data_IF_241706976739
#
_entry.id   IF_241706976739
#
_cell.length_a   1.000
_cell.length_b   1.000
_cell.length_c   1.000
_cell.angle_alpha   90.00
_cell.angle_beta   90.00
_cell.angle_gamma   90.00
#
_symmetry.space_group_name_H-M   'P 1'
#
loop_
_entity.id
_entity.type
_entity.pdbx_description
1 polymer ?
#
# COMPACT_ATOMS: atom_id res chain seq x y z
N UNK A 1 -10.92 16.03 17.52
CA UNK A 1 -10.37 15.44 15.89
C UNK A 1 -9.81 14.30 16.25
N UNK A 2 -9.94 13.20 15.19
CA UNK A 2 -8.97 12.34 14.82
C UNK A 2 -8.41 11.79 13.85
N UNK A 3 -7.57 12.90 13.53
CA UNK A 3 -6.31 13.09 12.53
C UNK A 3 -5.69 11.69 12.57
N UNK A 4 -5.19 11.10 13.59
CA UNK A 4 -4.65 10.12 13.82
C UNK A 4 -5.22 8.70 13.15
N UNK A 5 -6.25 8.71 12.79
CA UNK A 5 -7.04 7.68 11.76
C UNK A 5 -6.65 8.25 9.99
N UNK A 6 -6.30 8.80 10.03
CA UNK A 6 -5.34 9.40 8.51
C UNK A 6 -4.08 8.73 8.02
N UNK A 7 -4.10 8.65 6.85
CA UNK A 7 -2.46 8.48 6.13
C UNK A 7 -2.71 9.38 5.01
N UNK A 8 -2.06 10.60 5.17
CA UNK A 8 -2.28 11.25 4.41
C UNK A 8 -0.88 11.37 2.75
N UNK A 9 -1.15 12.35 2.03
CA UNK A 9 -0.08 12.28 1.28
C UNK A 9 0.81 13.95 1.83
N UNK A 10 1.97 13.85 0.73
CA UNK A 10 2.79 15.30 0.71
C UNK A 10 2.72 15.88 -0.74
N UNK A 11 2.54 17.05 -0.83
CA UNK A 11 1.75 17.64 -2.29
C UNK A 11 3.30 17.56 -2.85
N UNK A 12 4.93 18.04 -2.47
CA UNK A 12 5.66 18.39 -3.33
C UNK A 12 7.40 17.80 -2.32
N UNK A 13 8.31 18.20 -2.84
CA UNK A 13 9.70 17.10 -2.73
C UNK A 13 9.70 17.65 -1.33
N UNK A 14 9.53 18.79 -0.99
CA UNK A 14 9.86 20.07 0.27
C UNK A 14 8.57 20.01 1.34
N UNK A 15 8.58 20.15 2.48
CA UNK A 15 6.94 20.77 3.25
C UNK A 15 6.59 21.90 3.32
N UNK A 16 6.14 22.13 3.04
CA UNK A 16 5.44 23.85 2.87
C UNK A 16 5.30 23.77 4.82
N UNK A 17 5.33 25.84 4.93
CA UNK A 17 4.90 25.75 5.68
C UNK A 17 3.38 25.45 6.39
N UNK A 18 2.48 25.70 5.35
CA UNK A 18 1.15 25.46 5.76
C UNK A 18 0.90 23.89 5.70
N UNK A 19 1.59 22.80 5.32
CA UNK A 19 1.53 21.70 5.46
C UNK A 19 2.04 21.19 6.37
N UNK A 20 3.09 21.63 7.57
CA UNK A 20 4.26 21.56 8.01
C UNK A 20 2.86 21.71 9.10
N UNK A 21 2.35 22.92 9.67
CA UNK A 21 1.34 23.40 10.24
C UNK A 21 0.17 22.36 9.94
N UNK A 22 -0.35 22.38 9.44
CA UNK A 22 -1.32 21.18 9.42
C UNK A 22 -1.06 19.85 9.63
N UNK A 23 0.22 19.17 9.63
CA UNK A 23 0.40 17.64 10.00
C UNK A 23 0.76 18.15 11.57
N UNK A 24 1.32 18.91 12.00
CA UNK A 24 1.18 19.37 13.68
C UNK A 24 -0.07 19.49 14.26
N UNK A 25 -1.13 20.00 13.35
CA UNK A 25 -2.77 20.22 14.06
C UNK A 25 -3.11 18.72 14.13
N UNK A 26 -2.72 18.11 12.87
CA UNK A 26 -3.71 16.50 12.87
C UNK A 26 -3.07 15.71 13.45
N UNK A 27 -1.93 15.15 13.61
CA UNK A 27 -0.97 14.51 14.11
C UNK A 27 -1.36 13.34 13.31
N UNK A 28 -1.66 13.12 11.94
CA UNK A 28 -1.97 11.79 11.26
C UNK A 28 -1.20 10.53 11.51
N UNK A 29 -1.82 9.42 11.35
CA UNK A 29 -0.67 8.18 11.72
C UNK A 29 0.07 7.87 10.95
N UNK A 30 0.01 9.03 9.77
CA UNK A 30 1.82 8.72 8.77
C UNK A 30 1.33 9.39 7.79
N UNK A 31 2.32 8.98 6.43
CA UNK A 31 2.57 9.84 5.27
C UNK A 31 2.98 8.98 4.04
N UNK A 32 2.41 9.14 3.39
CA UNK A 32 2.46 8.32 1.72
C UNK A 32 2.97 9.03 0.95
N UNK A 33 4.24 8.46 0.33
CA UNK A 33 5.29 9.45 -0.66
C UNK A 33 4.72 8.88 -2.36
N UNK A 34 4.75 9.49 -2.83
CA UNK A 34 4.88 9.15 -4.73
C UNK A 34 6.26 9.73 -5.53
N UNK A 35 6.38 9.57 -6.54
CA UNK A 35 6.96 9.93 -7.26
C UNK A 35 7.29 11.36 -7.52
N UNK A 36 6.39 12.40 -7.54
CA UNK A 36 6.81 13.57 -7.07
C UNK A 36 7.11 14.11 -5.95
N UNK A 37 7.38 13.22 -4.87
CA UNK A 37 8.36 13.66 -3.52
C UNK A 37 9.56 13.16 -3.62
N UNK A 38 10.15 12.83 -5.03
CA UNK A 38 11.01 11.82 -4.42
C UNK A 38 12.18 12.50 -6.17
N UNK A 39 13.18 13.41 -5.44
CA UNK A 39 13.84 14.52 -6.30
C UNK A 39 15.56 13.89 -6.39
N UNK A 40 16.10 13.27 -5.22
CA UNK A 40 17.32 12.92 -4.90
C UNK A 40 17.10 11.93 -3.60
N UNK A 41 17.88 10.95 -3.50
CA UNK A 41 18.19 10.33 -2.20
C UNK A 41 18.33 10.86 -0.92
N UNK A 42 19.35 12.12 -1.11
CA UNK A 42 19.22 12.72 0.59
C UNK A 42 18.42 13.79 0.26
N UNK A 43 17.13 14.32 -0.50
CA UNK A 43 16.48 14.83 -0.42
C UNK A 43 15.05 14.41 0.15
N UNK A 44 15.13 12.96 -0.44
CA UNK A 44 13.62 12.01 0.33
C UNK A 44 13.65 11.88 1.59
N UNK A 45 15.29 11.64 2.00
CA UNK A 45 15.85 11.44 3.04
C UNK A 45 15.38 12.72 4.33
N UNK A 46 15.94 13.37 3.81
CA UNK A 46 15.43 14.79 4.47
C UNK A 46 14.16 15.04 4.60
N UNK A 47 13.43 14.79 3.68
CA UNK A 47 11.61 15.22 3.78
C UNK A 47 11.28 13.76 4.84
N UNK A 48 11.73 12.74 4.49
CA UNK A 48 11.38 11.61 5.47
C UNK A 48 11.73 11.89 7.00
N UNK A 49 12.54 12.35 7.33
CA UNK A 49 13.26 12.78 8.51
C UNK A 49 12.44 14.43 9.31
N UNK A 50 12.11 15.49 7.92
CA UNK A 50 11.19 16.29 8.95
C UNK A 50 10.02 15.77 8.90
N UNK A 51 9.49 14.56 8.47
CA UNK A 51 8.14 14.40 8.71
C UNK A 51 8.10 13.73 10.10
N UNK A 52 9.18 12.96 10.51
CA UNK A 52 9.13 12.60 11.86
C UNK A 52 9.47 13.53 12.82
N UNK A 53 10.11 14.45 12.49
CA UNK A 53 10.01 15.61 13.39
C UNK A 53 8.93 16.36 13.82
N UNK A 54 7.93 16.22 12.57
CA UNK A 54 6.58 16.96 13.26
C UNK A 54 5.75 16.09 13.86
N UNK A 55 6.16 15.27 14.10
CA UNK A 55 5.08 13.63 14.92
C UNK A 55 5.34 13.65 15.98
N UNK A 56 4.10 13.24 17.17
CA UNK A 56 4.66 12.84 18.35
C UNK A 56 5.13 11.57 18.41
N UNK A 57 4.36 11.03 17.80
CA UNK A 57 4.22 9.30 18.06
C UNK A 57 5.22 9.14 16.56
N UNK A 58 6.23 7.87 16.90
CA UNK A 58 6.78 7.24 15.37
C UNK A 58 5.66 6.99 14.06
N UNK A 59 5.69 8.31 13.01
CA UNK A 59 4.90 8.09 12.23
C UNK A 59 5.07 6.50 10.98
N UNK A 60 3.87 6.71 10.24
CA UNK A 60 4.11 5.59 9.38
C UNK A 60 4.59 6.41 8.03
N UNK A 61 5.74 5.81 7.51
CA UNK A 61 6.03 6.32 6.61
C UNK A 61 6.22 5.48 5.00
N UNK A 62 5.25 5.27 4.40
CA UNK A 62 5.11 4.35 3.77
C UNK A 62 5.24 5.16 2.19
N UNK A 63 5.66 3.88 1.24
CA UNK A 63 5.81 4.32 -0.11
C UNK A 63 4.86 2.64 -0.91
N UNK A 64 4.83 3.16 -1.98
CA UNK A 64 4.88 1.82 -3.43
C UNK A 64 5.69 1.58 -3.68
N UNK A 65 6.37 0.42 -3.44
CA UNK A 65 7.94 0.06 -3.96
C UNK A 65 7.70 -1.46 -4.52
N UNK A 66 6.84 -1.28 -5.54
CA UNK A 66 6.98 -3.24 -5.96
C UNK A 66 7.58 -3.48 -6.82
N UNK A 67 8.24 -2.87 -7.57
CA UNK A 67 9.31 -3.36 -8.47
C UNK A 67 8.50 -3.28 -9.85
N UNK A 68 9.24 -3.19 -11.37
CA UNK A 68 8.75 -2.72 -12.78
C UNK A 68 7.79 -1.39 -12.61
N UNK A 69 6.56 -1.49 -13.21
CA UNK A 69 6.22 -0.48 -12.96
C UNK A 69 6.18 0.51 -12.37
N UNK A 70 5.98 -0.14 -11.21
CA UNK A 70 5.45 0.89 -9.61
C UNK A 70 6.39 1.02 -8.79
N UNK A 71 8.01 1.47 -9.28
CA UNK A 71 8.86 2.09 -8.56
C UNK A 71 8.72 3.51 -8.58
N UNK A 72 8.65 4.10 -7.52
CA UNK A 72 8.59 5.35 -6.80
C UNK A 72 10.01 5.87 -7.11
N UNK A 73 11.02 5.60 -7.15
CA UNK A 73 12.23 5.51 -7.00
C UNK A 73 13.04 5.56 -8.55
N UNK A 74 12.30 5.54 -9.56
CA UNK A 74 12.61 5.26 -10.69
C UNK A 74 13.87 6.09 -11.25
N UNK A 75 13.57 7.80 -10.72
CA UNK A 75 14.52 8.51 -10.97
C UNK A 75 15.68 9.23 -10.24
N UNK A 76 16.19 8.38 -9.56
CA UNK A 76 17.42 8.33 -7.99
C UNK A 76 18.06 7.02 -7.83
N UNK A 77 17.33 6.17 -8.39
CA UNK A 77 18.03 4.49 -8.70
C UNK A 77 17.40 3.54 -10.05
N UNK A 78 18.23 2.47 -10.13
CA UNK A 78 17.78 1.74 -10.95
C UNK A 78 16.34 0.91 -10.12
N UNK A 79 15.49 0.47 -11.28
CA UNK A 79 14.25 -0.23 -10.78
C UNK A 79 14.84 -1.48 -10.61
N UNK A 80 14.09 -2.35 -9.85
CA UNK A 80 13.71 -3.80 -9.60
C UNK A 80 12.85 -4.12 -10.28
N UNK A 81 13.49 -6.00 -10.63
CA UNK A 81 12.20 -6.33 -11.39
C UNK A 81 10.73 -6.42 -11.08
N UNK A 82 9.52 -6.68 -11.69
CA UNK A 82 8.52 -6.50 -11.53
C UNK A 82 8.34 -7.97 -11.09
N UNK A 83 7.25 -8.05 -10.36
CA UNK A 83 6.75 -9.17 -9.36
C UNK A 83 6.74 -10.60 -10.85
N UNK A 84 5.93 -9.94 -11.64
CA UNK A 84 5.74 -11.23 -12.66
C UNK A 84 7.02 -11.74 -13.28
N UNK A 85 7.66 -10.30 -13.30
CA UNK A 85 9.06 -11.16 -14.66
C UNK A 85 10.17 -11.63 -13.10
N UNK A 86 10.32 -11.24 -11.71
CA UNK A 86 10.59 -12.29 -10.86
C UNK A 86 10.66 -13.85 -11.29
N UNK A 87 8.93 -14.01 -10.57
CA UNK A 87 8.19 -15.23 -10.59
C UNK A 87 8.13 -16.01 -11.84
N UNK A 88 8.26 -15.22 -13.23
CA UNK A 88 8.81 -16.25 -14.99
C UNK A 88 10.12 -16.72 -14.27
N UNK A 89 11.12 -16.15 -13.74
CA UNK A 89 12.26 -16.98 -13.47
C UNK A 89 11.87 -18.40 -12.60
N UNK A 90 10.90 -18.37 -12.14
CA UNK A 90 10.86 -19.74 -11.05
C UNK A 90 11.61 -20.10 -9.95
N UNK A 91 12.73 -18.86 -9.55
CA UNK A 91 13.62 -19.02 -8.63
C UNK A 91 13.11 -18.34 -7.49
N UNK A 92 12.63 -18.44 -6.30
CA UNK A 92 12.11 -17.75 -5.43
C UNK A 92 13.40 -17.02 -4.41
N UNK A 93 14.61 -17.31 -4.83
CA UNK A 93 15.85 -16.88 -4.23
C UNK A 93 15.84 -15.48 -4.69
N UNK A 94 15.57 -15.39 -6.21
CA UNK A 94 15.73 -13.86 -6.40
C UNK A 94 14.43 -12.89 -6.26
N UNK A 95 13.38 -13.29 -6.28
CA UNK A 95 11.92 -12.85 -5.32
C UNK A 95 12.54 -12.22 -3.51
N UNK A 96 13.27 -13.06 -3.20
CA UNK A 96 13.53 -13.11 -1.22
C UNK A 96 15.09 -11.88 -1.65
N UNK A 97 15.80 -12.04 -2.81
CA UNK A 97 17.13 -11.23 -3.02
C UNK A 97 16.37 -9.80 -3.20
N UNK A 98 15.01 -9.42 -4.24
CA UNK A 98 14.62 -8.11 -4.33
C UNK A 98 13.99 -7.69 -3.10
N UNK A 99 13.04 -8.57 -2.67
CA UNK A 99 12.95 -7.89 -1.16
C UNK A 99 13.85 -7.28 -0.25
N UNK A 100 14.79 -8.00 0.08
CA UNK A 100 16.10 -7.67 0.61
C UNK A 100 16.23 -6.04 0.22
N UNK A 101 16.69 -6.23 -1.08
CA UNK A 101 17.46 -4.64 -1.94
C UNK A 101 16.33 -3.75 -1.57
N UNK A 102 14.94 -3.58 -1.63
CA UNK A 102 13.59 -2.59 -1.79
C UNK A 102 13.86 -2.59 0.20
N UNK A 103 13.88 -3.49 1.08
CA UNK A 103 13.96 -2.98 2.34
C UNK A 103 15.07 -2.24 2.79
N UNK A 104 16.35 -2.64 2.14
CA UNK A 104 17.88 -1.91 2.62
C UNK A 104 17.48 -0.17 1.58
N UNK A 105 17.52 -0.06 0.40
CA UNK A 105 16.59 1.20 -0.45
C UNK A 105 16.39 2.01 0.47
N UNK A 106 14.82 1.43 1.21
CA UNK A 106 13.41 2.49 1.49
C UNK A 106 14.06 2.35 3.25
N UNK A 107 14.71 1.05 4.05
CA UNK A 107 15.48 1.93 5.10
C UNK A 107 16.53 3.04 5.14
N UNK A 108 17.28 3.38 3.83
CA UNK A 108 18.47 4.38 3.95
C UNK A 108 17.62 5.81 3.74
N UNK A 109 16.41 5.44 2.95
CA UNK A 109 15.05 6.63 2.37
C UNK A 109 14.57 7.06 3.48
N UNK A 110 14.24 6.56 4.58
CA UNK A 110 14.03 6.38 5.80
C UNK A 110 12.38 5.91 6.16
N UNK A 111 11.73 5.61 5.06
CA UNK A 111 10.58 4.21 4.86
C UNK A 111 10.69 3.25 5.87
N UNK A 112 9.25 3.18 6.29
CA UNK A 112 8.75 2.02 7.00
C UNK A 112 7.97 1.14 7.29
N UNK A 113 7.16 1.61 6.05
CA UNK A 113 6.32 0.76 5.50
C UNK A 113 5.98 0.56 3.96
N UNK A 114 6.02 -0.71 2.94
CA UNK A 114 5.84 -0.83 1.40
C UNK A 114 4.60 -1.06 1.53
N UNK A 115 3.92 -0.66 0.69
CA UNK A 115 2.72 -1.11 0.10
C UNK A 115 2.59 -2.12 -1.00
N UNK A 116 3.61 -3.22 -0.41
CA UNK A 116 3.16 -4.54 -1.17
C UNK A 116 3.84 -5.60 -0.13
N UNK A 117 3.81 -7.20 -0.59
CA UNK A 117 3.27 -7.72 -1.94
C UNK A 117 2.40 -7.29 -2.77
N UNK A 118 1.75 -7.02 -3.67
CA UNK A 118 0.49 -7.22 -4.41
C UNK A 118 0.28 -8.73 -4.60
N UNK A 119 -0.82 -9.46 -3.47
CA UNK A 119 -1.31 -10.60 -3.72
C UNK A 119 -2.60 -10.82 -4.67
N UNK A 120 -2.72 -9.76 -5.69
CA UNK A 120 -4.04 -10.11 -6.41
C UNK A 120 -3.19 -11.49 -7.53
N UNK A 121 -4.27 -12.20 -8.01
CA UNK A 121 -4.15 -13.21 -8.59
C UNK A 121 -4.27 -12.38 -10.18
N UNK A 122 -3.77 -12.79 -11.54
CA UNK A 122 -3.40 -12.49 -12.73
C UNK A 122 -4.85 -12.93 -13.59
N UNK A 123 -6.07 -12.84 -13.51
CA UNK A 123 -7.31 -13.43 -13.57
C UNK A 123 -7.32 -13.18 -15.46
N UNK A 124 -6.51 -11.86 -15.48
CA UNK A 124 -6.84 -11.28 -17.15
C UNK A 124 -5.30 -11.27 -17.74
N UNK A 125 -4.94 -12.11 -17.99
CA UNK A 125 -2.91 -11.44 -18.77
C UNK A 125 -3.41 -11.54 -19.62
N UNK A 126 -2.51 -10.59 -19.96
CA UNK A 126 -2.39 -9.42 -21.51
C UNK A 126 -3.69 -7.88 -21.45
N UNK A 127 -4.64 -7.97 -20.95
CA UNK A 127 -5.40 -6.99 -20.41
C UNK A 127 -4.44 -5.41 -19.95
N UNK A 128 -4.53 -4.24 -20.41
CA UNK A 128 -4.23 -3.14 -20.31
C UNK A 128 -4.91 -2.94 -18.96
N UNK A 129 -4.85 -3.51 -17.46
CA UNK A 129 -5.51 -3.03 -16.30
C UNK A 129 -4.18 -2.67 -15.44
N UNK A 130 -4.64 -2.05 -14.27
CA UNK A 130 -4.00 -1.12 -13.78
C UNK A 130 -2.77 -2.23 -13.16
N UNK A 131 -3.08 -4.27 -13.04
CA UNK A 131 -2.42 -5.08 -12.34
C UNK A 131 -1.55 -5.76 -13.29
N UNK A 132 -1.20 -5.06 -14.29
CA UNK A 132 -0.32 -5.46 -15.64
C UNK A 132 1.32 -5.63 -15.18
N UNK A 133 1.46 -6.50 -14.92
CA UNK A 133 3.26 -6.76 -14.31
C UNK A 133 3.42 -7.13 -13.13
N UNK A 134 2.26 -6.04 -12.02
CA UNK A 134 2.38 -6.45 -10.52
C UNK A 134 2.28 -7.64 -10.03
N UNK A 135 1.38 -8.90 -10.43
CA UNK A 135 1.20 -10.35 -10.03
C UNK A 135 2.60 -10.85 -10.21
N UNK A 136 2.25 -11.69 -9.04
CA UNK A 136 3.48 -13.02 -9.20
C UNK A 136 2.84 -13.83 -10.06
N UNK A 137 1.50 -14.02 -10.48
CA UNK A 137 0.84 -15.24 -11.55
C UNK A 137 -0.28 -15.43 -11.03
N UNK A 138 -1.28 -16.14 -11.51
CA UNK A 138 -2.25 -17.11 -11.20
C UNK A 138 -2.67 -17.97 -10.53
N UNK A 139 -1.93 -18.27 -10.49
CA UNK A 139 -1.70 -19.60 -9.41
C UNK A 139 -1.38 -19.36 -7.57
N UNK A 140 -2.80 -19.45 -7.35
CA UNK A 140 -2.63 -19.19 -5.69
C UNK A 140 -0.72 -19.65 -5.26
N UNK A 141 -0.15 -20.60 -5.53
CA UNK A 141 1.06 -21.50 -4.90
C UNK A 141 1.80 -20.63 -5.08
N UNK A 142 1.82 -20.35 -6.63
CA UNK A 142 2.88 -19.57 -7.12
C UNK A 142 3.00 -18.02 -6.37
N UNK A 143 2.00 -17.30 -5.99
CA UNK A 143 1.90 -16.00 -5.58
C UNK A 143 2.18 -16.84 -4.16
N UNK A 144 1.92 -17.44 -3.30
CA UNK A 144 2.67 -17.89 -1.91
C UNK A 144 4.42 -17.66 -1.78
N UNK A 145 4.55 -18.69 -2.76
CA UNK A 145 5.88 -19.01 -3.02
C UNK A 145 6.89 -17.51 -2.95
N UNK A 146 6.71 -16.46 -3.89
CA UNK A 146 7.09 -15.78 -4.58
C UNK A 146 6.95 -14.49 -3.50
N UNK A 147 5.69 -14.03 -3.63
CA UNK A 147 5.52 -12.57 -2.39
C UNK A 147 5.93 -13.25 -0.92
N UNK A 148 5.68 -14.54 -0.93
CA UNK A 148 6.11 -14.74 0.57
C UNK A 148 7.64 -14.88 0.66
N UNK A 149 8.37 -14.75 -0.36
CA UNK A 149 10.17 -15.16 0.22
C UNK A 149 10.13 -13.54 -0.07
N UNK A 150 9.63 -12.83 -1.00
CA UNK A 150 10.23 -10.79 -1.45
C UNK A 150 9.55 -10.57 0.32
N UNK A 151 8.19 -11.08 0.76
CA UNK A 151 7.82 -10.26 2.01
C UNK A 151 8.79 -10.55 3.01
N UNK A 152 9.27 -11.67 3.15
CA UNK A 152 10.43 -12.02 4.82
C UNK A 152 11.77 -11.58 4.12
N UNK A 153 12.06 -11.50 3.26
CA UNK A 153 13.18 -10.47 3.47
C UNK A 153 13.42 -9.31 3.26
N UNK A 154 11.84 -8.62 3.06
CA UNK A 154 12.07 -7.42 3.65
C UNK A 154 11.90 -6.81 4.65
N UNK A 155 11.24 -8.04 5.63
CA UNK A 155 10.48 -7.87 6.94
C UNK A 155 12.09 -7.75 7.65
N UNK A 156 12.96 -8.64 7.24
CA UNK A 156 14.05 -9.00 7.85
C UNK A 156 14.92 -7.37 7.73
N UNK A 157 15.02 -6.67 7.34
CA UNK A 157 15.32 -5.57 6.99
C UNK A 157 14.79 -4.15 7.53
N UNK A 158 13.65 -4.82 8.32
CA UNK A 158 12.73 -3.78 8.93
C UNK A 158 11.41 -3.29 8.68
N UNK A 159 11.36 -3.21 7.22
CA UNK A 159 10.03 -2.17 6.24
C UNK A 159 9.38 -3.00 6.98
N UNK A 160 7.90 -2.96 7.29
CA UNK A 160 6.96 -3.76 7.16
C UNK A 160 6.14 -3.65 5.77
N UNK A 161 5.39 -4.58 5.63
CA UNK A 161 4.50 -5.27 4.60
C UNK A 161 3.33 -4.48 4.40
N UNK A 162 2.65 -4.13 3.53
CA UNK A 162 1.33 -3.96 3.02
C UNK A 162 0.29 -4.95 1.83
N UNK A 163 -0.20 -6.51 2.49
CA UNK A 163 -0.80 -6.99 1.54
C UNK A 163 -1.99 -6.21 0.84
N UNK A 164 -2.18 -6.40 -0.84
CA UNK A 164 -2.57 -5.53 -1.73
C UNK A 164 -3.27 -6.38 -2.91
N UNK A 165 -4.43 -5.84 -3.23
CA UNK A 165 -5.71 -5.35 -3.11
C UNK A 165 -6.94 -6.12 -2.35
N UNK A 166 -6.63 -6.34 -0.90
CA UNK A 166 -7.82 -7.25 -0.74
C UNK A 166 -9.66 -6.69 -0.84
N UNK A 167 -10.43 -7.71 -1.31
CA UNK A 167 -9.95 -9.14 -1.43
C UNK A 167 -9.56 -9.59 -2.69
N UNK A 168 -9.71 -9.19 -3.92
CA UNK A 168 -9.36 -9.56 -5.48
C UNK A 168 -9.32 -8.04 -6.52
N UNK A 169 -8.77 -7.24 -6.34
CA UNK A 169 -8.96 -6.04 -7.62
C UNK A 169 -8.34 -6.87 -8.89
N UNK A 170 -7.74 -8.05 -9.19
CA UNK A 170 -7.05 -8.73 -10.34
C UNK A 170 -8.70 -9.37 -10.75
N UNK A 171 -10.08 -9.72 -10.18
CA UNK A 171 -11.24 -10.46 -10.88
C UNK A 171 -11.48 -8.70 -11.53
N UNK A 172 -11.40 -7.95 -11.29
CA UNK A 172 -12.26 -6.59 -12.38
C UNK A 172 -11.65 -6.29 -13.67
N UNK A 173 -12.25 -6.10 -14.19
CA UNK A 173 -11.50 -5.49 -15.58
C UNK A 173 -11.15 -4.20 -15.81
N UNK A 174 -11.71 -2.89 -15.16
CA UNK A 174 -11.87 -1.73 -14.96
C UNK A 174 -10.96 -1.18 -14.39
N UNK A 175 -10.40 -0.57 -14.52
CA UNK A 175 -8.87 0.14 -13.58
C UNK A 175 -9.83 1.58 -12.38
N UNK A 176 -9.65 1.14 -11.22
CA UNK A 176 -10.06 2.34 -10.51
C UNK A 176 -10.03 3.90 -9.83
N UNK A 177 -8.74 3.72 -10.99
CA UNK A 177 -8.23 4.95 -11.01
C UNK A 177 -9.29 5.94 -11.78
N UNK A 178 -10.23 5.84 -12.71
CA UNK A 178 -10.97 6.13 -14.01
C UNK A 178 -12.88 5.61 -13.46
N UNK A 179 -13.08 4.48 -12.61
CA UNK A 179 -14.17 4.48 -12.50
C UNK A 179 -14.06 3.42 -11.37
N UNK A 180 -15.67 2.98 -10.96
CA UNK A 180 -15.64 1.79 -9.69
C UNK A 180 -15.55 0.70 -10.58
N UNK A 181 -14.57 0.08 -10.29
CA UNK A 181 -14.92 -1.50 -10.79
C UNK A 181 -15.72 -2.48 -10.41
N UNK A 182 -16.07 -3.18 -10.91
CA UNK A 182 -16.94 -4.26 -10.64
C UNK A 182 -16.70 -6.07 -10.92
N UNK A 183 -16.98 -6.62 -10.17
CA UNK A 183 -16.81 -8.29 -9.83
C UNK A 183 -17.88 -8.93 -9.71
N UNK A 184 -18.16 -9.86 -10.18
CA UNK A 184 -19.56 -10.97 -10.02
C UNK A 184 -19.06 -11.86 -9.31
N UNK A 185 -17.81 -12.26 -8.81
CA UNK A 185 -17.55 -13.10 -7.38
C UNK A 185 -18.24 -13.39 -6.80
N UNK A 186 -18.05 -14.18 -6.37
CA UNK A 186 -19.41 -14.28 -4.99
C UNK A 186 -17.94 -14.65 -3.81
N UNK A 187 -18.35 -14.88 -2.55
CA UNK A 187 -17.46 -15.39 -1.43
C UNK A 187 -16.90 -16.94 -1.77
N UNK A 188 -17.51 -17.59 -2.20
CA UNK A 188 -17.08 -18.76 -2.43
C UNK A 188 -16.18 -18.95 -3.84
N UNK A 189 -16.31 -17.99 -4.38
CA UNK A 189 -15.20 -17.83 -5.95
C UNK A 189 -13.89 -17.50 -5.01
N UNK A 190 -13.68 -15.78 -4.21
CA UNK A 190 -12.68 -15.87 -3.81
C UNK A 190 -12.05 -16.48 -2.71
N UNK A 191 -12.58 -17.26 -1.90
CA UNK A 191 -12.15 -18.23 -1.11
C UNK A 191 -11.36 -19.68 -1.71
N UNK A 192 -11.66 -19.66 -2.79
CA UNK A 192 -11.34 -21.08 -3.58
C UNK A 192 -9.76 -20.46 -4.25
N UNK A 193 -9.81 -19.43 -4.52
CA UNK A 193 -8.73 -18.91 -5.50
C UNK A 193 -8.01 -17.51 -4.53
N UNK A 194 -8.70 -16.53 -4.57
CA UNK A 194 -8.05 -14.85 -4.35
C UNK A 194 -7.79 -15.00 -2.78
N UNK A 195 -8.18 -15.68 -1.87
CA UNK A 195 -8.01 -15.57 -0.47
C UNK A 195 -6.75 -16.48 0.36
N UNK A 196 -6.68 -17.49 -0.59
CA UNK A 196 -5.47 -18.25 -0.15
C UNK A 196 -4.38 -18.04 0.10
N UNK A 197 -3.63 -16.89 -0.80
CA UNK A 197 -2.36 -16.49 -0.41
C UNK A 197 -2.43 -15.33 0.45
N UNK A 198 -3.54 -14.68 1.11
CA UNK A 198 -3.66 -13.94 2.13
C UNK A 198 -3.75 -14.82 3.26
N UNK A 199 -4.83 -16.23 3.15
CA UNK A 199 -4.75 -17.09 4.75
C UNK A 199 -3.46 -17.64 5.00
N UNK A 200 -2.45 -18.41 3.60
CA UNK A 200 -1.25 -18.79 3.94
C UNK A 200 -0.30 -17.61 4.46
N UNK A 201 -0.14 -16.14 3.96
CA UNK A 201 0.62 -15.37 4.53
C UNK A 201 0.43 -14.94 5.64
N UNK A 202 -0.83 -14.84 6.05
CA UNK A 202 -1.56 -14.01 7.42
C UNK A 202 -0.25 -13.61 8.19
N UNK A 203 0.51 -14.91 8.84
CA UNK A 203 1.53 -14.74 10.11
C UNK A 203 2.57 -13.58 9.64
N UNK A 204 2.83 -13.64 8.43
CA UNK A 204 4.00 -13.28 8.20
C UNK A 204 3.48 -11.39 7.75
N UNK A 205 2.38 -11.26 7.44
CA UNK A 205 2.17 -9.70 7.12
C UNK A 205 1.49 -9.11 8.44
N UNK A 206 1.86 -7.85 7.86
CA UNK A 206 1.90 -6.57 8.63
C UNK A 206 0.29 -5.53 9.01
N UNK A 207 0.02 -5.40 7.16
CA UNK A 207 -1.10 -4.91 6.96
C UNK A 207 -1.83 -5.27 6.16
N UNK A 208 -3.12 -4.84 5.52
CA UNK A 208 -3.79 -5.30 4.44
C UNK A 208 -4.23 -4.02 3.99
N UNK A 209 -4.59 -3.84 2.20
CA UNK A 209 -4.98 -2.77 1.57
C UNK A 209 -5.94 -3.41 1.37
N UNK A 210 -7.09 -2.38 1.26
CA UNK A 210 -8.77 -2.91 0.55
C UNK A 210 -8.74 -2.30 -0.35
N UNK A 211 -9.15 -2.92 -1.24
CA UNK A 211 -9.32 -2.55 -3.26
C UNK A 211 -10.96 -2.11 -3.35
N UNK A 212 -10.50 -0.92 -4.16
CA UNK A 212 -11.92 0.05 -4.89
C UNK A 212 -12.51 -1.19 -5.57
N UNK A 213 -13.19 -1.67 -5.34
CA UNK A 213 -13.73 -2.11 -6.04
C UNK A 213 -15.61 -3.30 -6.04
N UNK A 214 -16.22 -3.00 -6.55
CA UNK A 214 -17.73 -3.70 -6.08
C UNK A 214 -17.91 -5.23 -5.94
N UNK A 215 -18.43 -5.78 -5.44
CA UNK A 215 -18.66 -7.22 -5.00
C UNK A 215 -20.22 -7.37 -4.67
N UNK A 216 -21.29 -7.13 -5.88
CA UNK A 216 -22.63 -6.92 -5.30
C UNK A 216 -22.82 -8.00 -4.79
N UNK A 217 -22.38 -9.54 -4.98
CA UNK A 217 -22.94 -11.27 -4.50
C UNK A 217 -22.72 -10.75 -3.22
N UNK A 218 -21.80 -9.52 -2.19
CA UNK A 218 -21.19 -9.57 -1.06
C UNK A 218 -21.82 -8.23 -0.47
N UNK A 219 -21.96 -7.38 -0.96
CA UNK A 219 -22.17 -6.11 -0.76
C UNK A 219 -22.39 -5.18 -1.71
N UNK A 220 -23.86 -4.94 -2.20
CA UNK A 220 -24.49 -4.16 -3.79
C UNK A 220 -24.13 -3.12 -3.55
N UNK A 221 -24.05 -2.36 -2.42
CA UNK A 221 -24.13 -0.99 -1.95
C UNK A 221 -22.60 -0.26 -2.04
N UNK A 222 -21.62 -1.18 -1.70
CA UNK A 222 -20.54 -0.42 -1.50
C UNK A 222 -18.87 -1.03 -1.74
N UNK A 223 -18.36 -0.36 -2.33
CA UNK A 223 -17.15 -1.06 -2.89
C UNK A 223 -16.42 -1.71 -1.33
N UNK A 224 -15.87 -2.66 -1.45
CA UNK A 224 -14.49 -3.75 -0.83
C UNK A 224 -13.97 -3.05 0.21
N UNK A 225 -13.49 -1.65 0.43
CA UNK A 225 -12.95 -1.03 0.94
C UNK A 225 -13.67 -0.02 1.87
N UNK A 226 -15.30 0.21 1.93
CA UNK A 226 -15.77 1.20 2.66
C UNK A 226 -16.92 0.01 2.93
N UNK A 227 -16.91 -1.44 2.91
CA UNK A 227 -17.68 -2.08 2.77
C UNK A 227 -17.84 -2.81 4.53
N UNK A 228 -18.56 -2.68 5.00
CA UNK A 228 -18.22 -3.76 6.56
C UNK A 228 -18.73 -5.02 6.75
N UNK A 229 -19.51 -5.38 5.85
CA UNK A 229 -19.83 -6.86 5.37
C UNK A 229 -17.95 -7.27 4.65
N UNK A 230 -17.12 -6.43 3.92
CA UNK A 230 -16.32 -7.25 3.54
C UNK A 230 -15.45 -6.86 4.72
N UNK A 231 -15.16 -5.78 5.19
CA UNK A 231 -13.86 -5.33 6.32
C UNK A 231 -14.15 -6.10 7.21
N UNK A 232 -15.11 -5.98 8.32
CA UNK A 232 -15.52 -6.58 9.73
C UNK A 232 -15.77 -7.80 9.54
N UNK A 233 -16.83 -8.51 8.47
CA UNK A 233 -17.46 -9.64 8.45
C UNK A 233 -16.16 -10.52 7.67
N UNK A 234 -15.59 -10.14 6.87
CA UNK A 234 -14.95 -11.50 6.03
C UNK A 234 -13.86 -11.20 6.34
N UNK A 235 -12.39 -10.16 6.52
CA UNK A 235 -11.77 -10.15 6.86
C UNK A 235 -11.19 -10.16 8.44
N UNK A 236 -11.58 -9.44 8.99
CA UNK A 236 -11.13 -9.51 10.33
C UNK A 236 -12.26 -10.98 10.61
N UNK A 237 -13.56 -10.84 11.16
CA UNK A 237 -14.37 -11.53 11.81
C UNK A 237 -14.22 -13.18 11.06
N UNK A 238 -14.58 -13.58 9.48
CA UNK A 238 -14.01 -15.08 9.46
C UNK A 238 -12.57 -15.53 9.00
N UNK A 239 -11.93 -14.63 8.35
CA UNK A 239 -10.61 -14.65 8.38
C UNK A 239 -9.72 -14.06 9.18
N UNK A 240 -9.66 -14.00 10.06
CA UNK A 240 -9.26 -13.60 11.59
C UNK A 240 -7.81 -12.87 11.71
N UNK A 241 -8.37 -11.86 11.01
CA UNK A 241 -7.47 -10.67 10.24
C UNK A 241 -7.57 -9.14 11.63
N UNK A 242 -7.19 -9.78 12.47
CA UNK A 242 -8.36 -8.92 13.94
C UNK A 242 -6.69 -8.26 14.08
N UNK A 243 -5.68 -8.42 13.98
CA UNK A 243 -4.54 -8.03 14.78
C UNK A 243 -3.61 -7.23 13.40
N UNK A 244 -4.28 -7.65 12.43
CA UNK A 244 -3.83 -6.30 11.41
C UNK A 244 -4.22 -5.22 11.12
N UNK A 245 -3.01 -4.38 10.78
CA UNK A 245 -3.59 -3.29 10.49
C UNK A 245 -4.12 -2.78 9.27
N UNK A 246 -5.47 -2.62 8.87
CA UNK A 246 -6.51 -2.50 8.10
C UNK A 246 -6.31 -0.77 7.03
N UNK A 247 -6.22 -0.69 5.75
CA UNK A 247 -6.46 0.67 5.46
C UNK A 247 -7.25 0.51 3.97
N UNK A 248 -7.81 1.64 3.59
CA UNK A 248 -8.21 1.54 2.11
C UNK A 248 -6.56 1.74 1.66
N UNK A 249 -7.61 1.68 -0.01
CA UNK A 249 -6.56 2.42 -0.76
C UNK A 249 -7.21 3.33 -1.12
N UNK A 250 -6.53 4.47 -2.01
CA UNK A 250 -6.64 5.77 -2.17
C UNK A 250 -7.96 6.40 -2.33
N UNK A 251 -8.85 6.84 -1.67
CA UNK A 251 -10.17 7.64 -1.06
C UNK A 251 -9.80 8.89 -1.86
N UNK A 252 -8.87 9.38 -2.70
CA UNK A 252 -8.72 10.31 -3.99
C UNK A 252 -9.00 9.79 -5.37
N UNK A 253 -9.09 8.27 -5.67
CA UNK A 253 -9.17 7.81 -6.69
C UNK A 253 -10.44 8.01 -7.20
N UNK A 254 -10.83 8.08 -8.77
CA UNK A 254 -12.27 8.50 -9.14
C UNK A 254 -13.80 7.05 -8.60
N UNK A 255 -12.82 6.06 -8.33
CA UNK A 255 -13.79 4.99 -8.09
C UNK A 255 -14.64 5.67 -6.75
N UNK A 256 -13.89 6.15 -6.01
CA UNK A 256 -14.51 6.66 -4.91
C UNK A 256 -14.53 8.33 -5.09
N UNK A 257 -13.97 8.51 -5.24
CA UNK A 257 -14.01 10.16 -5.75
C UNK A 257 -15.21 11.43 -5.92
N UNK A 258 -15.71 10.37 -6.79
CA UNK A 258 -17.27 10.48 -7.57
C UNK A 258 -18.44 10.36 -6.79
N UNK A 259 -18.27 9.11 -6.25
CA UNK A 259 -19.76 8.98 -5.51
C UNK A 259 -19.53 9.66 -4.11
N UNK A 260 -18.45 10.00 -3.31
CA UNK A 260 -18.67 10.42 -1.96
C UNK A 260 -18.71 11.64 -2.10
N UNK A 261 -19.31 12.33 -1.28
CA UNK A 261 -19.12 13.84 -0.83
C UNK A 261 -18.69 14.20 0.46
N UNK A 262 -18.61 15.18 0.83
CA UNK A 262 -18.35 15.56 2.48
C UNK A 262 -17.73 15.28 3.12
N UNK A 263 -16.58 14.16 2.87
CA UNK A 263 -15.83 13.04 3.57
C UNK A 263 -16.57 11.86 4.04
N UNK A 264 -17.71 11.56 3.80
CA UNK A 264 -18.57 10.48 3.82
C UNK A 264 -17.69 9.07 3.98
N UNK A 265 -16.45 9.20 2.97
CA UNK A 265 -16.02 8.37 2.08
C UNK A 265 -14.75 8.09 3.56
N UNK A 266 -14.08 9.10 3.90
CA UNK A 266 -13.75 8.55 5.22
C UNK A 266 -14.03 8.09 6.57
N UNK A 267 -15.33 8.66 6.80
CA UNK A 267 -16.09 7.95 7.67
C UNK A 267 -16.88 6.39 7.33
N UNK A 268 -17.24 6.42 6.49
CA UNK A 268 -16.74 4.91 6.07
C UNK A 268 -16.14 4.08 6.15
N UNK A 269 -14.83 4.25 5.93
CA UNK A 269 -14.26 3.88 5.98
C UNK A 269 -13.95 3.33 7.46
N UNK A 270 -14.18 3.68 8.20
CA UNK A 270 -13.56 3.86 9.56
C UNK A 270 -14.68 2.87 9.92
N UNK A 271 -16.23 3.65 9.80
CA UNK A 271 -17.19 2.55 10.39
C UNK A 271 -17.14 0.93 9.44
N UNK A 272 -16.67 0.74 8.42
CA UNK A 272 -16.85 -0.64 7.59
C UNK A 272 -15.47 -1.71 8.14
N UNK A 273 -14.85 -0.95 9.44
CA UNK A 273 -13.46 -1.92 10.22
C UNK A 273 -12.48 -1.56 9.72
N UNK A 274 -12.04 -0.26 9.22
CA UNK A 274 -10.37 -0.25 8.14
C UNK A 274 -10.36 1.15 9.66
N UNK A 275 -8.70 0.55 9.68
CA UNK A 275 -7.90 1.48 11.19
C UNK A 275 -7.31 2.70 11.07
N UNK A 276 -6.97 2.64 9.26
CA UNK A 276 -6.75 3.92 8.36
C UNK A 276 -7.84 4.35 7.47
N UNK A 277 -7.76 5.50 6.94
CA UNK A 277 -8.29 6.26 5.88
C UNK A 277 -7.26 6.79 5.05
N UNK A 278 -7.06 6.67 3.67
CA UNK A 278 -6.03 7.26 3.15
C UNK A 278 -6.57 8.54 2.61
N UNK A 279 -5.71 9.32 2.36
CA UNK A 279 -6.49 10.27 1.56
C UNK A 279 -4.42 11.25 0.63
N UNK A 280 -4.57 10.90 -0.52
CA UNK A 280 -3.05 11.15 -0.86
C UNK A 280 -2.33 12.12 -1.91
N UNK A 281 -3.51 12.84 -2.28
CA UNK A 281 -3.63 13.99 -3.42
C UNK A 281 -4.50 15.25 -3.03
N UNK A 282 -5.70 15.02 -2.27
CA UNK A 282 -6.67 16.09 -2.00
C UNK A 282 -6.36 16.81 -0.30
N UNK A 283 -5.04 16.52 -0.06
CA UNK A 283 -4.79 16.97 1.64
C UNK A 283 -5.65 18.40 1.94
N UNK A 284 -5.96 19.28 1.30
CA UNK A 284 -6.41 20.32 1.69
C UNK A 284 -7.59 20.10 2.40
N UNK A 285 -8.34 18.63 2.10
CA UNK A 285 -9.82 18.41 3.04
C UNK A 285 -9.61 17.77 3.96
N UNK A 286 -8.16 16.92 4.55
CA UNK A 286 -7.67 16.50 5.51
C UNK A 286 -8.35 16.83 6.94
N UNK A 287 -8.22 18.11 7.32
CA UNK A 287 -8.52 19.29 8.45
C UNK A 287 -10.44 18.64 8.57
N UNK A 288 -11.30 18.33 7.45
CA UNK A 288 -12.64 18.42 7.48
C UNK A 288 -13.03 16.85 7.55
N UNK A 289 -12.00 16.20 7.21
CA UNK A 289 -11.83 14.84 7.51
C UNK A 289 -11.98 14.47 8.69
N UNK A 290 -10.92 14.88 9.38
CA UNK A 290 -10.23 14.67 10.92
C UNK A 290 -11.57 15.46 11.97
N UNK A 291 -12.29 16.09 11.77
CA UNK A 291 -13.19 16.83 12.22
C UNK A 291 -14.53 15.78 12.11
N UNK A 292 -14.95 15.44 10.85
CA UNK A 292 -15.91 13.98 10.36
C UNK A 292 -15.59 12.57 11.20
N UNK A 293 -14.73 12.64 11.49
CA UNK A 293 -13.77 11.60 12.49
C UNK A 293 -14.34 12.03 13.78
N UNK A 294 -13.84 12.80 14.26
CA UNK A 294 -14.37 13.75 15.34
C UNK A 294 -15.39 13.51 15.93
N UNK A 295 -16.93 12.99 15.43
CA UNK A 295 -18.19 12.57 15.63
C UNK A 295 -18.16 11.12 15.56
N UNK A 296 -17.26 10.13 15.21
CA UNK A 296 -17.66 8.92 15.73
C UNK A 296 -17.41 8.69 17.09
N UNK A 297 -17.93 8.00 17.71
CA UNK A 297 -18.35 7.25 19.07
C UNK A 297 -16.75 6.75 19.23
N UNK A 298 -15.89 6.20 20.62
CA UNK A 298 -15.22 6.00 20.56
C UNK A 298 -14.94 4.57 20.71
N UNK A 299 -16.50 3.79 20.75
CA UNK A 299 -16.20 2.24 20.20
C UNK A 299 -16.19 2.13 18.67
N UNK A 300 -16.46 3.49 17.96
CA UNK A 300 -16.67 2.89 16.48
C UNK A 300 -14.29 2.70 15.95
N UNK A 301 -14.12 3.54 16.88
CA UNK A 301 -11.94 4.26 16.67
C UNK A 301 -11.44 2.97 17.63
N UNK A 302 -11.86 2.85 19.11
CA UNK A 302 -10.93 1.78 19.89
C UNK A 302 -10.39 0.80 19.24
N UNK A 303 -10.97 0.10 18.48
CA UNK A 303 -10.43 -1.39 17.74
C UNK A 303 -8.90 -1.09 17.02
N UNK A 304 -9.15 0.02 16.12
CA UNK A 304 -8.01 0.75 15.04
C UNK A 304 -7.33 1.45 16.02
N UNK A 305 -7.66 1.91 16.70
CA UNK A 305 -6.75 2.90 18.19
C UNK A 305 -5.21 1.93 18.49
N UNK A 306 -6.02 0.93 18.78
CA UNK A 306 -4.93 -0.47 20.13
C UNK A 306 -4.80 -1.06 18.42
N UNK A 307 -4.92 -1.38 17.27
CA UNK A 307 -4.59 -2.29 16.32
C UNK A 307 -3.63 -0.96 15.73
N UNK A 308 -3.50 0.11 15.32
CA UNK A 308 -2.72 1.27 15.10
C UNK A 308 -1.75 1.14 16.23
N UNK A 309 -1.48 1.44 17.88
CA UNK A 309 -0.80 1.29 18.46
C UNK A 309 0.03 0.14 18.76
N UNK A 310 -0.50 -0.93 18.38
CA UNK A 310 0.42 -2.71 18.42
C UNK A 310 1.44 -2.09 17.05
N UNK A 311 1.08 -1.72 15.80
CA UNK A 311 1.53 -1.66 14.57
C UNK A 311 2.67 -0.99 14.64
N UNK A 312 2.46 0.76 15.29
CA UNK A 312 3.42 1.68 15.52
C UNK A 312 4.94 0.84 16.32
N UNK A 313 5.19 0.01 17.17
CA UNK A 313 5.69 -0.92 17.95
C UNK A 313 6.57 -2.14 17.31
N UNK A 314 6.20 -2.23 16.09
CA UNK A 314 6.74 -2.75 15.44
C UNK A 314 7.54 -1.53 14.34
N UNK A 315 7.25 -0.80 13.93
CA UNK A 315 7.76 0.37 13.26
C UNK A 315 9.52 0.54 13.93
N UNK A 316 10.26 0.86 13.24
CA UNK A 316 12.09 0.84 13.30
C UNK A 316 12.05 2.40 12.69
N UNK A 317 13.07 3.37 13.44
CA UNK A 317 13.19 4.20 12.51
C UNK A 317 14.65 4.20 11.89
N UNK A 318 14.60 5.14 10.66
CA UNK A 318 15.69 5.15 10.03
C UNK A 318 16.76 4.88 9.76
N UNK A 319 17.76 3.65 9.17
CA UNK A 319 19.15 3.86 9.16
C UNK A 319 20.18 5.07 8.52
N UNK A 320 21.37 5.13 9.44
CA UNK A 320 22.03 6.11 9.46
C UNK A 320 22.53 6.63 7.80
N UNK A 321 21.91 7.69 7.48
CA UNK A 321 22.43 8.12 6.10
C UNK A 321 23.87 7.57 5.60
N UNK A 322 23.95 7.39 4.20
CA UNK A 322 25.23 6.72 3.85
C UNK A 322 25.52 7.04 2.63
N UNK A 323 25.67 7.82 1.76
CA UNK A 323 25.60 7.67 0.38
C UNK A 323 26.54 6.33 -0.64
N UNK A 324 27.44 6.49 -0.06
CA UNK A 324 28.30 5.37 -0.04
C UNK A 324 27.77 3.79 -0.25
N UNK A 325 26.72 3.74 1.09
CA UNK A 325 25.36 2.30 0.96
C UNK A 325 24.71 2.77 0.35
N UNK A 326 23.82 4.35 -0.38
CA UNK A 326 23.04 3.95 -1.63
C UNK A 326 23.30 3.55 -2.68
N UNK A 327 24.81 4.09 -2.94
CA UNK A 327 25.58 3.66 -4.13
C UNK A 327 25.42 2.23 -4.37
N UNK A 328 25.99 1.38 -3.03
CA UNK A 328 26.06 0.13 -3.29
C UNK A 328 24.66 -0.42 -3.33
N UNK A 329 23.80 -0.06 -2.67
CA UNK A 329 22.63 -0.75 -2.66
C UNK A 329 22.11 -0.49 -4.13
N UNK A 330 22.57 0.85 -4.84
CA UNK A 330 21.82 0.74 -6.43
C UNK A 330 22.38 -0.16 -6.83
N UNK A 331 23.93 -0.20 -6.70
CA UNK A 331 24.66 -1.34 -7.89
C UNK A 331 23.89 -2.63 -7.93
N UNK A 332 23.96 -3.02 -6.58
CA UNK A 332 22.89 -4.67 -6.54
C UNK A 332 21.97 -4.88 -7.00
N UNK A 333 20.99 -3.55 -7.02
CA UNK A 333 19.37 -3.25 -8.03
C UNK A 333 19.66 -3.82 -9.18
N UNK A 334 21.03 -3.07 -9.72
CA UNK A 334 21.13 -2.90 -11.47
C UNK A 334 21.90 -4.46 -11.30
N UNK A 335 22.35 -5.08 -10.76
CA UNK A 335 23.32 -6.70 -10.98
C UNK A 335 21.82 -7.19 -10.83
N UNK A 336 20.97 -7.27 -10.22
CA UNK A 336 19.44 -8.46 -9.89
C UNK A 336 18.88 -7.71 -10.97
N UNK A 337 18.71 -6.57 -11.56
CA UNK A 337 17.75 -6.60 -13.04
C UNK A 337 18.82 -6.94 -14.25
N UNK A 338 19.50 -6.87 -14.46
CA UNK A 338 20.35 -7.40 -15.38
C UNK A 338 20.01 -9.22 -15.38
N UNK A 339 19.71 -9.91 -14.14
CA UNK A 339 19.99 -10.68 -14.19
C UNK A 339 18.26 -11.47 -14.57
N UNK A 340 16.94 -10.38 -14.76
CA UNK A 340 16.12 -10.64 -14.74
C UNK A 340 15.59 -9.97 -15.77
N UNK A 341 15.61 -9.85 -17.28
CA UNK A 341 15.63 -8.90 -17.75
C UNK A 341 14.37 -8.22 -17.74
N UNK A 342 13.41 -7.47 -18.38
CA UNK A 342 12.17 -7.45 -18.47
C UNK A 342 11.89 -6.66 -20.37
N UNK A 343 10.57 -7.56 -20.65
CA UNK A 343 10.86 -6.86 -22.37
C UNK A 343 10.31 -5.56 -21.81
N UNK A 344 10.22 -4.36 -22.83
CA UNK A 344 9.95 -2.96 -22.78
C UNK A 344 7.83 -3.23 -23.07
N UNK A 345 7.84 -3.67 -21.94
CA UNK A 345 5.99 -3.79 -22.20
C UNK A 345 5.68 -2.13 -23.02
N UNK A 346 4.82 -2.51 -23.44
CA UNK A 346 3.85 -1.19 -23.93
C UNK A 346 2.88 -0.73 -23.10
N UNK A 347 3.08 0.07 -21.93
CA UNK A 347 2.57 0.32 -20.66
C UNK A 347 1.17 0.97 -20.92
N UNK A 348 -0.22 -0.02 -20.02
CA UNK A 348 -1.08 0.35 -20.18
C UNK A 348 -1.18 1.92 -19.31
N UNK A 349 -2.61 2.78 -20.21
CA UNK A 349 -2.91 4.47 -19.96
C UNK A 349 -3.25 4.14 -18.82
N UNK A 350 -2.12 3.79 -17.74
CA UNK A 350 -3.17 3.71 -16.26
C UNK A 350 -2.50 4.72 -15.59
N UNK A 351 -2.54 5.42 -14.66
CA UNK A 351 -1.29 6.50 -13.99
C UNK A 351 -0.86 6.27 -12.89
N UNK A 352 -1.17 4.77 -12.53
CA UNK A 352 -0.59 3.95 -11.19
C UNK A 352 1.02 3.91 -11.03
N UNK A 353 1.62 4.22 -12.31
CA UNK A 353 3.35 4.21 -12.49
C UNK A 353 3.94 5.65 -12.12
N UNK A 354 2.32 6.91 -12.60
CA UNK A 354 3.04 8.24 -12.41
C UNK A 354 2.43 8.85 -11.10
N UNK A 355 1.50 8.25 -10.04
CA UNK A 355 0.90 7.97 -9.28
C UNK A 355 2.05 8.78 -7.50
#
# INVERSE_FOLDING_TARGET
>A
MNGHLLLLGVQGPELTAEEAALFRKLQPAGYILFGRNITGAAQTRKLTDDLRDLSVDEPILAIDQEGGRVTRTKDIAPALPSANALAAKGDTLLSARAGMLTGDQLRLLGFNLDFAPVLDLDHHPGTQNALRGRCWGRDPQRVIDHAGSWNRWLRKRSVRSCAKHFPACGRALSDPHFDLPVSDATLGDLLKEDIIPYTALMPELDAVMLAHVLFPAIDPDRPASLSKRIVTGFLRDQLGFDKHLVLTDDLDMCAIADRYRDNSDVVAAIEAGNDLAMICHRTERAEAAAKELGKLSSYATEGAEKRLARFRKKLHGPLKWSETKWEAVCKEIAELAAQVPEEAAVLPNSPVADY
#
